data_IF_895032687162
#
_entry.id   IF_895032687162
#
_cell.length_a   1.000
_cell.length_b   1.000
_cell.length_c   1.000
_cell.angle_alpha   90.00
_cell.angle_beta   90.00
_cell.angle_gamma   90.00
#
_symmetry.space_group_name_H-M   'P 1'
#
loop_
_entity.id
_entity.type
_entity.pdbx_description
1 polymer ?
#
# COMPACT_ATOMS: atom_id res chain seq x y z
N UNK A 1 48.89 -26.24 60.20
CA UNK A 1 47.72 -25.96 60.41
C UNK A 1 47.60 -24.56 59.99
N UNK A 2 47.50 -23.96 58.90
CA UNK A 2 47.12 -22.97 57.96
C UNK A 2 45.98 -23.20 57.34
N UNK A 3 44.31 -23.06 57.24
CA UNK A 3 43.50 -22.93 56.20
C UNK A 3 43.36 -21.21 55.67
N UNK A 4 43.94 -20.87 54.38
CA UNK A 4 43.00 -19.81 53.31
C UNK A 4 41.89 -20.05 53.16
N UNK A 5 41.19 -19.41 53.36
CA UNK A 5 39.31 -19.52 53.23
C UNK A 5 39.57 -18.18 51.77
N UNK A 6 39.28 -18.79 50.64
CA UNK A 6 39.29 -18.10 49.32
C UNK A 6 37.73 -17.83 49.35
N UNK A 7 36.54 -16.42 49.42
CA UNK A 7 35.55 -16.34 49.04
C UNK A 7 35.39 -15.83 47.86
N UNK A 8 34.89 -16.27 46.92
CA UNK A 8 34.56 -15.86 45.21
C UNK A 8 33.68 -15.30 45.45
N UNK A 9 33.55 -13.83 45.42
CA UNK A 9 32.65 -12.86 44.88
C UNK A 9 32.22 -13.19 44.01
N UNK A 10 30.84 -13.62 43.37
CA UNK A 10 30.43 -13.55 42.33
C UNK A 10 29.39 -12.58 42.37
N UNK A 11 29.66 -11.72 41.89
CA UNK A 11 28.55 -10.69 41.49
C UNK A 11 27.57 -10.83 40.26
N UNK A 12 26.60 -10.86 40.59
CA UNK A 12 25.86 -11.46 39.61
C UNK A 12 25.49 -9.93 38.86
N UNK A 13 25.71 -9.72 37.75
CA UNK A 13 25.23 -8.77 36.83
C UNK A 13 23.82 -9.33 36.24
N UNK A 14 22.89 -8.87 36.95
CA UNK A 14 21.75 -8.37 36.75
C UNK A 14 21.66 -7.65 35.70
N UNK A 15 21.08 -7.88 34.12
CA UNK A 15 21.04 -7.43 33.27
C UNK A 15 19.50 -7.34 33.39
N UNK A 16 19.57 -6.02 33.90
CA UNK A 16 17.79 -5.56 33.92
C UNK A 16 17.40 -5.54 32.29
N UNK A 17 16.50 -6.75 32.07
CA UNK A 17 16.19 -6.60 30.89
C UNK A 17 14.92 -5.43 30.72
N UNK A 18 15.04 -4.19 29.83
CA UNK A 18 14.90 -3.63 29.71
C UNK A 18 12.75 -3.60 30.27
N UNK A 19 12.53 -2.68 31.22
CA UNK A 19 10.64 -3.08 31.34
C UNK A 19 9.85 -2.74 29.92
N UNK A 20 9.23 -3.55 29.49
CA UNK A 20 8.58 -3.53 28.64
C UNK A 20 7.35 -1.84 28.71
N UNK A 21 7.90 -1.02 28.05
CA UNK A 21 7.43 0.39 28.35
C UNK A 21 5.56 -0.03 27.91
N UNK A 22 4.83 0.16 29.03
CA UNK A 22 3.19 -0.65 29.35
C UNK A 22 2.77 0.33 28.13
N UNK A 23 2.13 0.01 27.18
CA UNK A 23 1.46 0.88 26.09
C UNK A 23 -0.18 1.23 26.66
N UNK A 24 -0.45 2.84 26.96
CA UNK A 24 -1.35 3.05 27.44
C UNK A 24 -2.22 3.72 26.50
N UNK A 25 -3.71 2.76 26.87
CA UNK A 25 -4.30 3.09 26.31
C UNK A 25 -5.32 1.10 25.88
N UNK A 26 -6.87 1.16 25.48
CA UNK A 26 -7.23 -0.20 25.47
C UNK A 26 -6.80 -0.89 24.19
N UNK A 27 -6.05 -0.45 23.27
CA UNK A 27 -5.39 -1.14 22.39
C UNK A 27 -4.16 -1.59 22.48
N UNK A 28 -3.75 -3.30 22.87
CA UNK A 28 -2.48 -3.89 23.13
C UNK A 28 -1.56 -4.45 22.12
N UNK A 29 -2.79 -4.81 20.65
CA UNK A 29 -2.57 -5.36 19.48
C UNK A 29 -2.42 -4.94 18.55
N UNK A 30 -1.82 -4.84 17.43
CA UNK A 30 -2.17 -4.47 15.62
C UNK A 30 -1.92 -5.03 15.29
N UNK A 31 -2.97 -5.40 14.01
CA UNK A 31 -2.34 -6.60 12.87
C UNK A 31 -2.40 -5.73 11.53
N UNK A 32 -1.43 -5.58 10.77
CA UNK A 32 -1.34 -5.26 9.62
C UNK A 32 -1.25 -6.11 8.80
N UNK A 33 -2.71 -6.18 7.95
CA UNK A 33 -2.86 -7.49 6.90
C UNK A 33 -2.48 -5.95 5.64
N UNK A 34 -1.36 -6.57 4.72
CA UNK A 34 -0.67 -5.62 3.35
C UNK A 34 -1.10 -7.03 2.66
N UNK A 35 -2.16 -5.55 2.03
CA UNK A 35 -2.33 -6.77 0.53
C UNK A 35 -1.82 -5.94 -0.92
N UNK A 36 -1.48 -6.66 -1.95
CA UNK A 36 -1.00 -6.24 -2.89
C UNK A 36 -1.95 -6.03 -4.29
N UNK A 37 -1.14 -5.23 -4.95
CA UNK A 37 -1.94 -4.69 -6.59
C UNK A 37 -3.21 -4.59 -6.44
N UNK A 38 -3.82 -4.25 -5.98
CA UNK A 38 -5.89 -3.44 -6.08
C UNK A 38 -5.65 -1.52 -5.22
N UNK A 39 -6.25 -1.27 -6.64
CA UNK A 39 -6.24 0.16 -6.75
C UNK A 39 -7.71 0.07 -5.72
N UNK A 40 -8.58 1.43 -4.56
CA UNK A 40 -9.69 1.57 -4.26
C UNK A 40 -10.85 1.43 -4.87
N UNK A 41 -10.77 1.88 -6.10
CA UNK A 41 -11.80 1.80 -7.13
C UNK A 41 -12.32 0.20 -7.87
N UNK A 42 -10.90 0.08 -7.80
CA UNK A 42 -11.01 -1.04 -8.33
C UNK A 42 -11.62 -2.43 -7.24
N UNK A 43 -11.49 -1.76 -6.00
CA UNK A 43 -11.97 -3.44 -4.81
C UNK A 43 -13.36 -2.60 -4.39
N UNK A 44 -13.22 -1.36 -3.91
CA UNK A 44 -14.41 -1.08 -2.93
C UNK A 44 -15.46 0.32 -3.73
N UNK A 45 -14.73 1.08 -4.83
CA UNK A 45 -15.56 2.02 -5.68
C UNK A 45 -16.73 1.41 -5.59
N UNK A 46 -17.77 0.31 -6.22
CA UNK A 46 -18.73 0.52 -5.97
C UNK A 46 -19.34 -0.17 -4.72
N UNK A 47 -19.09 0.05 -3.85
CA UNK A 47 -19.39 0.18 -2.17
C UNK A 47 -20.01 1.57 -1.93
N UNK A 48 -20.00 2.90 -2.79
CA UNK A 48 -21.06 3.37 -2.56
C UNK A 48 -22.46 3.29 -3.25
N UNK A 49 -22.92 2.32 -3.75
CA UNK A 49 -24.33 1.70 -4.00
C UNK A 49 -24.42 1.28 -2.52
N UNK A 50 -23.98 0.73 -1.77
CA UNK A 50 -24.62 0.07 -0.19
C UNK A 50 -24.13 1.49 0.81
N UNK A 51 -23.29 2.67 0.08
CA UNK A 51 -22.90 3.55 1.30
C UNK A 51 -22.57 5.02 1.09
N UNK A 52 -23.50 5.28 0.33
CA UNK A 52 -23.25 6.99 -0.49
C UNK A 52 -22.01 7.81 0.35
N UNK A 53 -21.63 7.66 1.55
CA UNK A 53 -21.06 8.39 1.96
C UNK A 53 -19.52 7.83 1.76
N UNK A 54 -19.07 6.95 0.87
CA UNK A 54 -18.18 6.35 0.25
C UNK A 54 -17.62 7.09 -0.85
N UNK A 55 -16.49 7.67 -0.91
CA UNK A 55 -15.89 8.37 -1.60
C UNK A 55 -15.25 7.11 -2.88
N UNK A 56 -16.20 6.78 -4.23
CA UNK A 56 -16.28 5.74 -5.05
C UNK A 56 -17.10 6.24 -6.37
N UNK A 57 -17.05 5.17 -7.37
CA UNK A 57 -18.10 5.19 -8.40
C UNK A 57 -19.41 5.29 -8.79
N UNK A 58 -19.86 5.69 -9.83
CA UNK A 58 -21.02 6.11 -9.72
C UNK A 58 -21.41 5.10 -11.60
N UNK A 59 -20.23 4.69 -12.37
CA UNK A 59 -20.20 4.15 -13.52
C UNK A 59 -20.39 5.64 -15.21
N UNK A 60 -19.78 6.63 -14.32
CA UNK A 60 -19.84 7.64 -15.33
C UNK A 60 -18.49 7.95 -15.32
N UNK A 61 -17.77 7.73 -14.35
CA UNK A 61 -15.86 7.50 -14.16
C UNK A 61 -15.55 7.37 -15.75
N UNK A 62 -14.83 7.60 -16.44
CA UNK A 62 -13.94 7.01 -17.47
C UNK A 62 -12.67 8.28 -17.74
N UNK A 63 -12.07 7.30 -19.11
CA UNK A 63 -11.07 7.97 -19.51
C UNK A 63 -10.89 7.42 -20.91
N UNK A 64 -10.11 8.92 -21.16
CA UNK A 64 -9.87 8.55 -23.06
C UNK A 64 -9.00 7.26 -23.68
N UNK A 65 -9.18 7.03 -24.81
CA UNK A 65 -8.50 5.69 -25.28
C UNK A 65 -6.73 6.90 -25.84
N UNK A 66 -6.36 7.80 -26.02
CA UNK A 66 -5.62 9.22 -26.33
C UNK A 66 -5.99 10.32 -25.56
N UNK A 67 -4.96 11.10 -24.69
CA UNK A 67 -4.73 12.41 -24.11
C UNK A 67 -4.47 13.50 -25.01
N UNK A 68 -4.04 13.03 -25.92
CA UNK A 68 -3.72 14.12 -27.43
C UNK A 68 -4.93 14.44 -28.28
N UNK A 69 -6.08 13.83 -27.62
CA UNK A 69 -7.55 14.34 -28.42
C UNK A 69 -8.55 14.59 -27.71
N UNK A 70 -8.87 15.44 -27.48
CA UNK A 70 -10.53 15.65 -26.37
C UNK A 70 -11.68 15.10 -26.98
N UNK A 71 -11.39 14.42 -28.36
CA UNK A 71 -12.49 13.99 -29.11
C UNK A 71 -12.54 12.53 -29.37
N UNK A 72 -11.60 12.42 -28.24
CA UNK A 72 -10.99 10.63 -28.25
C UNK A 72 -12.01 10.05 -27.58
N UNK A 73 -12.37 8.53 -28.12
CA UNK A 73 -13.66 7.47 -27.44
C UNK A 73 -12.96 6.98 -25.92
N UNK A 74 -13.70 7.60 -25.12
CA UNK A 74 -13.99 7.13 -23.53
C UNK A 74 -14.33 5.77 -23.69
N UNK A 75 -13.45 5.20 -22.50
CA UNK A 75 -13.58 3.94 -21.80
C UNK A 75 -14.27 4.37 -20.49
N UNK A 76 -15.86 3.97 -20.13
CA UNK A 76 -16.24 4.14 -18.73
C UNK A 76 -15.92 2.98 -17.56
N UNK A 77 -16.07 3.25 -16.29
CA UNK A 77 -15.76 2.27 -15.72
C UNK A 77 -16.84 1.44 -15.45
N UNK A 78 -16.55 0.04 -14.93
CA UNK A 78 -17.75 -0.86 -15.28
C UNK A 78 -17.55 -1.80 -13.84
N UNK A 79 -18.57 -2.90 -13.21
CA UNK A 79 -18.85 -3.25 -12.11
C UNK A 79 -18.39 -4.54 -12.54
N UNK A 80 -17.57 -5.51 -13.89
CA UNK A 80 -17.68 -6.39 -14.59
C UNK A 80 -16.14 -6.94 -14.29
N UNK A 81 -16.07 -6.59 -13.09
CA UNK A 81 -14.53 -6.80 -13.27
C UNK A 81 -13.82 -8.47 -12.94
N UNK A 82 -12.75 -8.77 -13.37
CA UNK A 82 -12.46 -10.32 -13.53
C UNK A 82 -11.14 -10.55 -13.34
N UNK A 83 -10.66 -11.90 -13.19
CA UNK A 83 -9.14 -11.74 -13.68
C UNK A 83 -8.45 -10.76 -14.23
N UNK A 84 -7.48 -10.38 -13.66
CA UNK A 84 -6.56 -8.80 -14.05
C UNK A 84 -5.11 -9.91 -14.46
N UNK A 85 -5.13 -10.17 -15.97
CA UNK A 85 -3.79 -10.36 -16.63
C UNK A 85 -3.75 -9.96 -18.10
N UNK A 86 -3.05 -9.04 -18.80
CA UNK A 86 -1.73 -9.29 -17.89
C UNK A 86 -1.75 -8.23 -17.01
N UNK A 87 -0.69 -8.08 -15.99
CA UNK A 87 -0.83 -6.87 -15.38
C UNK A 87 -0.57 -5.25 -15.70
N UNK A 88 -0.97 -4.79 -15.25
CA UNK A 88 -0.74 -3.10 -16.02
C UNK A 88 0.44 -2.55 -15.34
N UNK A 89 1.10 -2.11 -15.58
CA UNK A 89 2.33 -1.22 -15.37
C UNK A 89 2.24 -0.47 -14.16
N UNK A 90 2.92 -0.59 -13.15
CA UNK A 90 2.68 -0.10 -11.94
C UNK A 90 4.13 0.18 -11.44
N UNK A 91 5.10 0.72 -12.47
CA UNK A 91 6.33 1.65 -11.99
C UNK A 91 5.76 3.10 -11.88
N UNK A 92 6.90 3.75 -11.54
CA UNK A 92 6.77 4.97 -10.92
C UNK A 92 6.49 6.30 -11.59
N UNK A 93 7.19 5.95 -13.06
CA UNK A 93 7.20 6.31 -14.41
C UNK A 93 5.22 6.18 -15.12
N UNK A 94 5.40 5.14 -15.14
CA UNK A 94 3.87 4.56 -15.52
C UNK A 94 2.61 5.57 -14.73
N UNK A 95 2.88 5.25 -13.44
CA UNK A 95 1.35 5.52 -12.72
C UNK A 95 1.71 7.17 -12.36
N UNK A 96 3.01 7.39 -12.47
CA UNK A 96 2.90 9.21 -12.75
C UNK A 96 2.40 9.69 -13.88
N UNK A 97 2.13 9.16 -15.13
CA UNK A 97 1.87 9.21 -16.40
C UNK A 97 0.30 9.06 -16.03
N UNK A 98 -0.25 7.85 -15.60
CA UNK A 98 -1.78 8.02 -15.52
C UNK A 98 -2.32 8.42 -15.01
N UNK A 99 -1.69 9.00 -13.98
CA UNK A 99 -2.33 10.64 -13.00
C UNK A 99 -1.96 11.75 -14.02
N UNK A 100 -1.45 12.03 -14.74
CA UNK A 100 -0.89 13.15 -15.04
C UNK A 100 -1.31 13.41 -16.56
N UNK A 101 -1.23 12.41 -17.46
CA UNK A 101 -1.84 12.47 -18.70
C UNK A 101 -0.64 13.03 -19.51
N UNK A 102 0.38 13.08 -19.14
CA UNK A 102 1.84 13.07 -19.36
C UNK A 102 2.50 13.13 -18.55
N UNK A 103 4.30 13.39 -19.40
CA UNK A 103 5.67 13.50 -18.57
C UNK A 103 5.57 14.60 -17.56
N UNK A 104 4.93 15.78 -17.81
CA UNK A 104 4.51 16.60 -16.78
C UNK A 104 3.10 16.36 -15.93
N UNK A 105 4.31 16.34 -14.67
CA UNK A 105 3.71 15.92 -13.15
C UNK A 105 3.23 16.98 -12.51
N UNK A 106 2.92 18.47 -13.40
CA UNK A 106 2.55 19.60 -12.54
C UNK A 106 1.26 20.27 -12.44
N UNK A 107 0.03 19.31 -13.07
CA UNK A 107 -1.12 19.84 -12.91
C UNK A 107 -1.87 19.51 -11.41
N UNK A 108 -2.62 20.52 -11.44
CA UNK A 108 -3.32 20.51 -10.00
C UNK A 108 -4.73 21.04 -10.40
N UNK A 109 -5.69 20.20 -10.07
CA UNK A 109 -5.93 18.77 -9.94
C UNK A 109 -4.95 18.43 -10.98
N UNK A 110 -4.68 16.79 -10.85
CA UNK A 110 -3.92 15.96 -11.90
C UNK A 110 -5.09 15.61 -12.58
N UNK A 111 -5.14 15.24 -13.75
CA UNK A 111 -6.59 15.04 -14.72
C UNK A 111 -6.47 13.43 -14.79
N UNK A 112 -6.41 12.49 -14.13
CA UNK A 112 -6.46 10.89 -13.98
C UNK A 112 -6.92 10.27 -15.02
N UNK A 113 -6.27 10.92 -16.16
CA UNK A 113 -6.85 10.64 -17.69
C UNK A 113 -6.21 9.71 -18.48
N UNK A 114 -4.93 8.86 -18.11
CA UNK A 114 -4.04 8.26 -18.72
C UNK A 114 -3.82 6.84 -18.51
N UNK A 115 -4.86 6.35 -17.92
CA UNK A 115 -4.72 4.47 -17.26
C UNK A 115 -5.29 3.79 -18.70
N UNK A 116 -6.23 4.19 -19.13
CA UNK A 116 -6.43 3.44 -20.81
C UNK A 116 -5.27 3.75 -21.79
N UNK A 117 -4.73 4.33 -22.07
CA UNK A 117 -3.91 4.91 -22.84
C UNK A 117 -2.83 4.11 -22.57
N UNK A 118 -2.26 4.22 -21.57
CA UNK A 118 -0.95 3.51 -20.91
C UNK A 118 -1.23 1.74 -21.09
N UNK A 119 -2.08 1.80 -20.37
CA UNK A 119 -2.89 0.04 -20.89
C UNK A 119 -2.85 -0.21 -22.36
N UNK A 120 -3.11 0.77 -22.92
CA UNK A 120 -3.14 -0.03 -24.80
C UNK A 120 -1.81 -0.14 -24.87
N UNK A 121 -0.42 0.51 -24.76
CA UNK A 121 1.06 0.15 -24.84
C UNK A 121 1.23 -1.25 -24.49
N UNK A 122 0.76 -1.78 -23.55
CA UNK A 122 1.13 -3.17 -22.83
C UNK A 122 -0.30 -3.82 -23.70
N UNK A 123 -1.42 -3.93 -24.07
CA UNK A 123 -2.21 -4.63 -24.65
C UNK A 123 -3.57 -4.09 -24.69
N UNK A 124 -4.41 -4.31 -26.13
CA UNK A 124 -5.83 -3.88 -26.40
C UNK A 124 -6.88 -4.19 -25.14
N UNK A 125 -6.53 -5.54 -24.76
CA UNK A 125 -7.72 -6.19 -23.66
C UNK A 125 -7.62 -5.56 -22.53
N UNK A 126 -6.35 -5.00 -22.41
CA UNK A 126 -5.86 -4.55 -20.55
C UNK A 126 -7.04 -3.41 -20.41
N UNK A 127 -6.79 -2.59 -22.00
CA UNK A 127 -7.36 -1.19 -21.60
C UNK A 127 -9.04 -1.24 -20.92
N UNK A 128 -9.68 -2.25 -20.92
CA UNK A 128 -10.78 -2.44 -21.11
C UNK A 128 -10.98 -2.50 -19.38
N UNK A 129 -9.83 -3.65 -19.25
CA UNK A 129 -9.65 -4.80 -17.81
C UNK A 129 -9.28 -3.26 -16.53
N UNK A 130 -8.17 -1.74 -17.23
CA UNK A 130 -8.27 -1.24 -16.19
C UNK A 130 -9.24 -0.17 -15.48
N UNK A 131 -10.62 -0.04 -16.23
CA UNK A 131 -11.42 0.53 -16.43
C UNK A 131 -12.56 -0.43 -15.52
N UNK A 132 -12.47 -1.55 -15.06
CA UNK A 132 -13.67 -2.30 -13.85
C UNK A 132 -12.95 -2.28 -12.77
N UNK A 133 -14.11 -2.39 -11.72
CA UNK A 133 -13.79 -2.84 -10.36
C UNK A 133 -14.61 -3.83 -9.92
N UNK A 134 -14.58 -4.63 -8.83
CA UNK A 134 -15.37 -5.51 -8.50
C UNK A 134 -16.81 -5.10 -7.66
N UNK A 135 -17.76 -5.23 -8.25
CA UNK A 135 -19.10 -5.58 -7.21
C UNK A 135 -19.36 -6.11 -5.97
N UNK A 136 -19.91 -5.39 -5.03
CA UNK A 136 -20.20 -6.28 -3.83
C UNK A 136 -20.31 -7.30 -3.20
N UNK A 137 -20.97 -7.49 -4.13
CA UNK A 137 -21.37 -9.22 -4.32
C UNK A 137 -20.04 -10.36 -4.71
N UNK A 138 -19.10 -10.26 -5.35
CA UNK A 138 -18.07 -10.57 -5.43
C UNK A 138 -16.93 -10.69 -4.41
N UNK A 139 -17.27 -9.98 -3.28
CA UNK A 139 -16.08 -9.53 -2.51
C UNK A 139 -16.72 -9.58 -0.88
N UNK A 140 -17.75 -10.56 -0.59
CA UNK A 140 -18.19 -10.49 0.84
C UNK A 140 -17.70 -9.90 2.11
N UNK A 141 -16.36 -10.41 2.13
CA UNK A 141 -15.58 -10.28 3.48
C UNK A 141 -15.67 -8.34 3.46
N UNK A 142 -15.05 -8.27 2.27
CA UNK A 142 -14.76 -6.45 2.54
C UNK A 142 -16.45 -5.96 2.56
N UNK A 143 -17.61 -6.10 1.75
CA UNK A 143 -19.11 -5.98 2.11
C UNK A 143 -19.05 -5.69 3.40
N UNK A 144 -18.82 -6.60 4.13
CA UNK A 144 -19.09 -6.83 5.66
C UNK A 144 -18.16 -6.16 6.76
N UNK A 145 -16.99 -5.93 6.20
CA UNK A 145 -16.10 -5.35 6.69
C UNK A 145 -16.56 -4.01 6.62
N UNK A 146 -17.03 -3.37 5.60
CA UNK A 146 -16.70 -1.72 5.28
C UNK A 146 -18.22 -1.29 6.25
N UNK A 147 -19.20 -2.38 6.60
CA UNK A 147 -20.14 -2.31 7.30
C UNK A 147 -20.04 -2.24 9.19
N UNK A 148 -19.24 -2.88 9.08
CA UNK A 148 -18.66 -3.15 10.71
C UNK A 148 -17.46 -1.84 11.27
N UNK A 149 -16.81 -1.89 10.35
CA UNK A 149 -15.67 -0.99 10.76
C UNK A 149 -15.30 0.60 9.82
N UNK A 150 -14.70 1.17 10.49
CA UNK A 150 -14.38 2.40 9.74
C UNK A 150 -13.54 1.86 8.56
N UNK A 151 -13.90 2.45 7.53
CA UNK A 151 -13.57 2.63 6.18
C UNK A 151 -11.98 4.35 5.96
N UNK A 152 -11.36 4.01 5.28
CA UNK A 152 -10.45 5.14 5.18
C UNK A 152 -10.60 5.16 3.68
N UNK A 153 -11.24 5.78 2.94
CA UNK A 153 -11.61 6.20 1.24
C UNK A 153 -10.86 7.17 0.51
N UNK A 154 -9.63 8.25 1.21
CA UNK A 154 -8.77 8.85 1.24
C UNK A 154 -7.46 8.08 1.40
N UNK A 155 -7.00 7.20 1.51
CA UNK A 155 -5.91 6.49 1.76
C UNK A 155 -5.14 6.54 0.33
N UNK A 156 -3.76 6.79 0.43
CA UNK A 156 -3.18 6.82 -0.55
C UNK A 156 -1.64 6.52 -0.43
N UNK A 157 -1.04 5.76 -1.60
CA UNK A 157 0.14 5.31 -1.95
C UNK A 157 1.25 6.58 -1.44
N UNK A 158 1.96 6.48 -0.63
CA UNK A 158 3.19 7.03 -0.16
C UNK A 158 4.00 7.63 -1.75
N UNK A 159 4.22 6.80 -2.94
CA UNK A 159 4.93 6.98 -3.96
C UNK A 159 3.84 6.21 -4.80
N UNK A 160 3.47 7.00 -6.27
CA UNK A 160 3.17 6.56 -7.39
C UNK A 160 3.37 5.55 -7.99
N UNK A 161 3.82 3.89 -7.56
CA UNK A 161 4.64 3.43 -7.97
C UNK A 161 4.68 1.58 -7.09
N UNK A 162 5.71 1.18 -7.32
CA UNK A 162 5.75 -0.13 -6.72
C UNK A 162 5.71 -0.61 -5.58
N UNK A 163 5.82 -2.06 -5.35
CA UNK A 163 5.73 -2.58 -4.24
C UNK A 163 6.41 -2.20 -2.93
N UNK A 164 7.84 -2.35 -3.70
CA UNK A 164 9.19 -2.11 -2.48
C UNK A 164 8.92 -1.12 -2.10
N UNK A 165 8.90 0.18 -2.64
CA UNK A 165 9.20 2.07 -1.81
C UNK A 165 8.02 1.49 -1.24
N UNK A 166 6.73 1.60 -1.42
CA UNK A 166 5.26 1.47 -0.96
C UNK A 166 5.47 0.83 0.46
N UNK A 167 5.77 -0.33 0.58
CA UNK A 167 6.10 -1.53 1.60
C UNK A 167 7.11 -0.52 3.07
N UNK A 168 8.60 0.06 1.99
CA UNK A 168 9.68 1.03 3.00
C UNK A 168 8.75 2.03 3.49
N UNK A 169 8.06 2.74 2.82
CA UNK A 169 6.95 4.05 3.68
C UNK A 169 6.20 3.36 4.71
N UNK A 170 5.49 2.02 4.45
CA UNK A 170 4.65 1.51 5.14
C UNK A 170 5.43 1.18 6.60
N UNK A 171 6.55 0.93 6.38
CA UNK A 171 7.93 0.44 7.83
C UNK A 171 8.52 1.44 8.10
N UNK A 172 8.77 2.29 7.50
CA UNK A 172 9.81 3.26 7.81
C UNK A 172 9.59 4.83 7.84
N UNK A 173 8.74 4.97 6.85
CA UNK A 173 8.17 6.66 6.72
C UNK A 173 8.65 7.16 5.37
N UNK A 174 9.38 6.24 5.03
CA UNK A 174 10.53 6.62 3.83
C UNK A 174 11.38 5.35 2.97
N UNK A 175 11.08 5.67 1.66
CA UNK A 175 11.36 4.24 0.79
C UNK A 175 13.15 4.74 0.61
N UNK A 176 14.13 6.05 1.31
CA UNK A 176 15.46 6.39 0.97
C UNK A 176 15.55 6.51 -0.72
N UNK A 177 14.92 7.12 -1.33
CA UNK A 177 15.18 7.79 -2.52
C UNK A 177 14.35 6.35 -3.01
N UNK A 178 14.74 5.23 -3.15
CA UNK A 178 14.21 4.17 -3.96
C UNK A 178 12.41 4.66 -4.98
N UNK A 179 12.56 4.36 -5.92
CA UNK A 179 11.25 4.69 -7.15
C UNK A 179 11.05 3.66 -7.38
N UNK A 180 11.68 2.27 -7.56
CA UNK A 180 11.35 0.79 -7.97
C UNK A 180 12.17 -0.28 -7.58
N UNK A 181 11.98 -1.06 -7.88
CA UNK A 181 12.30 -2.84 -6.99
C UNK A 181 14.33 -2.95 -7.52
N UNK A 182 14.97 -2.81 -6.57
CA UNK A 182 16.45 -3.10 -6.73
C UNK A 182 16.58 -4.10 -5.98
N UNK A 183 16.65 -5.54 -6.50
CA UNK A 183 17.10 -6.59 -5.59
C UNK A 183 18.17 -6.73 -4.68
N UNK A 184 19.33 -5.79 -5.62
CA UNK A 184 20.64 -5.75 -4.94
C UNK A 184 20.97 -5.07 -3.69
N UNK A 185 19.92 -3.94 -3.68
CA UNK A 185 19.93 -2.66 -2.68
C UNK A 185 18.73 -3.54 -1.77
N UNK A 186 17.87 -4.23 -1.80
CA UNK A 186 17.10 -4.97 -1.28
C UNK A 186 18.02 -5.70 0.03
N UNK A 187 18.92 -6.43 -1.38
CA UNK A 187 19.76 -7.87 -0.30
C UNK A 187 20.84 -6.81 0.88
N UNK A 188 21.34 -5.78 0.36
CA UNK A 188 21.91 -4.78 0.87
C UNK A 188 21.62 -4.28 2.56
N UNK A 189 20.00 -4.46 2.19
CA UNK A 189 19.72 -3.13 2.82
C UNK A 189 19.22 -1.81 2.76
N UNK A 190 18.60 -0.83 3.38
CA UNK A 190 18.62 0.20 3.59
C UNK A 190 18.54 1.07 4.80
N UNK A 191 19.21 1.99 4.87
CA UNK A 191 19.87 2.63 5.88
C UNK A 191 18.57 3.17 7.19
N UNK A 192 17.36 3.74 6.88
CA UNK A 192 16.09 3.96 7.27
C UNK A 192 15.79 3.10 8.33
N UNK A 193 15.53 3.60 9.86
CA UNK A 193 15.06 2.64 10.70
C UNK A 193 13.60 2.19 10.41
N UNK A 194 13.25 1.14 10.66
CA UNK A 194 11.83 0.41 10.65
C UNK A 194 11.19 0.78 11.93
N UNK A 195 10.18 0.53 12.03
CA UNK A 195 9.20 0.12 13.18
C UNK A 195 9.53 -0.69 13.72
N UNK A 196 9.83 -1.69 13.21
CA UNK A 196 10.13 -3.39 14.00
C UNK A 196 11.88 -2.96 14.92
N UNK A 197 12.63 -2.55 14.58
CA UNK A 197 13.82 -1.63 15.27
C UNK A 197 13.25 -0.68 16.29
N UNK A 198 12.11 -0.08 16.33
CA UNK A 198 11.70 0.87 17.10
C UNK A 198 10.96 0.00 18.14
N UNK A 199 10.54 -1.10 18.22
CA UNK A 199 9.41 -1.83 18.42
C UNK A 199 10.32 -2.87 19.74
N UNK A 200 11.83 -3.34 18.63
CA UNK A 200 12.47 -4.06 19.20
C UNK A 200 13.66 -2.92 20.46
N UNK A 201 13.43 -1.80 20.42
CA UNK A 201 14.52 -0.73 21.07
C UNK A 201 13.77 -0.96 22.54
N UNK A 202 12.45 -0.49 22.63
CA UNK A 202 11.63 -0.21 23.49
C UNK A 202 11.08 -1.29 24.11
N UNK A 203 11.64 -3.20 23.72
CA UNK A 203 11.25 -4.28 24.26
C UNK A 203 9.64 -4.58 24.01
N UNK A 204 9.31 -4.13 23.16
CA UNK A 204 7.99 -4.44 22.66
C UNK A 204 8.12 -5.65 21.91
N UNK A 205 6.94 -6.56 22.03
CA UNK A 205 6.73 -7.74 20.57
C UNK A 205 6.17 -7.58 19.46
N UNK A 206 6.68 -7.80 18.37
CA UNK A 206 6.20 -8.00 16.90
C UNK A 206 6.21 -9.31 16.61
N UNK A 207 5.92 -9.36 15.11
CA UNK A 207 6.11 -10.75 14.68
C UNK A 207 6.09 -10.18 12.94
N UNK A 208 6.56 -10.82 11.85
CA UNK A 208 6.41 -10.66 10.35
C UNK A 208 5.92 -11.94 9.96
N UNK A 209 5.00 -11.53 9.23
CA UNK A 209 4.37 -13.22 8.88
C UNK A 209 3.72 -13.45 7.59
N UNK A 210 4.63 -14.31 6.69
CA UNK A 210 4.41 -14.04 5.31
C UNK A 210 4.34 -15.33 4.44
#
# INVERSE_FOLDING_TARGET
ASKYFIIFLFAALVLMAPTALGIDGPIKTIVVLIMENRSFDHMLGWMKRLNSEIEGVMGRESNPESTAHESSPKVYFKDDADFVDPDPSHTFEAVSEQVFGSSLTTANPPPMNNFVQNALSISRNLSQTVMKGLKPELIPVYTELIKEFALFDRWFSSLPGPTHPNRMFAYSGTSHDATNHIEKQLAVGYPQKTIFESLDEFGLSFGIYY
#
